data_IF_076704863442
#
_entry.id   IF_076704863442
#
_cell.length_a   1.000
_cell.length_b   1.000
_cell.length_c   1.000
_cell.angle_alpha   90.00
_cell.angle_beta   90.00
_cell.angle_gamma   90.00
#
_symmetry.space_group_name_H-M   'P 1'
#
loop_
_entity.id
_entity.type
_entity.pdbx_description
1 polymer ?
#
# COMPACT_ATOMS: atom_id res chain seq x y z
N UNK A 1 -22.77 -5.49 2.91
CA UNK A 1 -23.89 -5.27 4.13
C UNK A 1 -23.48 -7.16 4.30
N UNK A 2 -23.30 -7.87 3.27
CA UNK A 2 -23.32 -8.94 3.39
C UNK A 2 -22.70 -10.13 4.50
N UNK A 3 -21.62 -9.94 4.82
CA UNK A 3 -20.28 -10.61 6.03
C UNK A 3 -21.01 -10.40 7.60
N UNK A 4 -21.48 -8.80 7.96
CA UNK A 4 -21.12 -8.04 9.25
C UNK A 4 -22.69 -8.95 9.45
N UNK A 5 -23.64 -8.47 8.57
CA UNK A 5 -25.16 -8.25 8.80
C UNK A 5 -25.82 -9.71 8.98
N UNK A 6 -25.73 -10.68 8.35
CA UNK A 6 -26.01 -11.84 7.85
C UNK A 6 -25.08 -12.96 8.59
N UNK A 7 -23.73 -12.69 9.42
CA UNK A 7 -22.88 -13.51 9.71
C UNK A 7 -23.03 -15.26 8.40
N UNK A 8 -22.13 -14.74 7.13
CA UNK A 8 -22.38 -15.69 6.57
C UNK A 8 -20.68 -15.67 5.74
N UNK A 9 -20.03 -17.21 5.97
CA UNK A 9 -18.94 -17.56 5.28
C UNK A 9 -18.76 -17.09 3.65
N UNK A 10 -17.51 -16.64 3.75
CA UNK A 10 -17.30 -16.16 2.38
C UNK A 10 -16.24 -16.81 1.15
N UNK A 11 -16.22 -17.48 0.35
CA UNK A 11 -15.15 -17.70 -0.13
C UNK A 11 -14.27 -16.85 -1.28
N UNK A 12 -13.46 -16.10 -1.39
CA UNK A 12 -12.82 -15.34 -2.40
C UNK A 12 -11.81 -16.61 -2.83
N UNK A 13 -11.86 -16.31 -4.38
CA UNK A 13 -11.29 -16.72 -5.20
C UNK A 13 -10.82 -15.70 -6.89
N UNK A 14 -9.82 -16.03 -7.19
CA UNK A 14 -9.87 -15.51 -8.62
C UNK A 14 -8.66 -17.10 -9.73
N UNK A 15 -8.69 -16.51 -11.09
CA UNK A 15 -7.70 -17.25 -11.49
C UNK A 15 -7.03 -18.19 -10.46
N UNK A 16 -5.70 -17.82 -10.23
CA UNK A 16 -4.33 -18.28 -9.68
C UNK A 16 -4.25 -17.95 -7.80
N UNK A 17 -5.58 -16.58 -7.61
CA UNK A 17 -5.39 -16.23 -6.29
C UNK A 17 -4.26 -15.88 -5.70
N UNK A 18 -3.16 -14.73 -6.05
CA UNK A 18 -2.36 -14.44 -5.55
C UNK A 18 -2.20 -12.85 -6.02
N UNK A 19 -3.11 -12.52 -6.67
CA UNK A 19 -3.62 -11.05 -7.62
C UNK A 19 -4.41 -10.32 -7.14
N UNK A 20 -5.93 -10.32 -7.61
CA UNK A 20 -6.85 -10.03 -7.36
C UNK A 20 -7.65 -10.50 -5.89
N UNK A 21 -7.38 -11.53 -5.39
CA UNK A 21 -7.50 -12.37 -4.27
C UNK A 21 -7.19 -11.30 -2.81
N UNK A 22 -5.81 -11.13 -2.75
CA UNK A 22 -5.35 -10.70 -1.61
C UNK A 22 -5.80 -8.77 -1.40
N UNK A 23 -5.92 -8.41 -2.61
CA UNK A 23 -6.85 -7.16 -2.87
C UNK A 23 -7.66 -7.13 -2.05
N UNK A 24 -8.77 -7.77 -2.31
CA UNK A 24 -10.06 -7.77 -1.95
C UNK A 24 -10.28 -8.43 -0.89
N UNK A 25 -9.65 -9.35 -0.50
CA UNK A 25 -9.78 -9.81 1.31
C UNK A 25 -8.92 -9.10 2.62
N UNK A 26 -7.53 -7.83 1.96
CA UNK A 26 -7.31 -7.42 2.58
C UNK A 26 -8.32 -6.30 3.00
N UNK A 27 -8.56 -5.29 1.91
CA UNK A 27 -9.51 -4.42 1.73
C UNK A 27 -10.63 -4.62 2.65
N UNK A 28 -11.42 -5.88 2.27
CA UNK A 28 -12.36 -6.75 3.89
C UNK A 28 -11.99 -6.59 4.93
N UNK A 29 -10.66 -6.44 5.64
CA UNK A 29 -10.12 -7.05 6.65
C UNK A 29 -10.39 -5.41 7.26
N UNK A 30 -9.29 -4.69 6.83
CA UNK A 30 -8.67 -3.21 6.42
C UNK A 30 -10.61 -2.77 7.13
N UNK A 31 -11.84 -2.66 6.27
CA UNK A 31 -13.28 -2.39 6.44
C UNK A 31 -13.34 -2.82 7.75
N UNK A 32 -13.53 -4.05 8.09
CA UNK A 32 -14.13 -4.85 9.24
C UNK A 32 -13.38 -4.67 10.36
N UNK A 33 -12.14 -5.06 10.54
CA UNK A 33 -11.68 -5.26 12.01
C UNK A 33 -10.07 -3.65 12.01
N UNK A 34 -10.51 -3.47 13.50
CA UNK A 34 -9.46 -2.12 13.38
C UNK A 34 -8.24 -2.54 13.79
N UNK A 35 -7.81 -3.79 13.97
CA UNK A 35 -6.72 -4.00 14.22
C UNK A 35 -5.71 -3.65 12.91
N UNK A 36 -6.21 -4.35 12.00
CA UNK A 36 -5.28 -3.80 10.82
C UNK A 36 -5.21 -2.27 10.08
N UNK A 37 -5.87 -1.71 10.79
CA UNK A 37 -5.60 -0.15 10.77
C UNK A 37 -4.74 0.51 11.58
N UNK A 38 -3.97 -0.17 12.44
CA UNK A 38 -2.23 -0.21 13.18
C UNK A 38 -1.28 -0.38 12.02
N UNK A 39 -0.39 0.27 11.97
CA UNK A 39 1.09 0.04 11.67
C UNK A 39 1.23 -1.63 11.89
N UNK A 40 1.40 -2.04 12.96
CA UNK A 40 1.51 -2.91 13.17
C UNK A 40 0.63 -4.56 12.00
N UNK A 41 -0.57 -4.16 12.76
CA UNK A 41 -1.61 -4.32 11.77
C UNK A 41 -1.83 -4.93 10.56
N UNK A 42 -1.07 -2.90 9.82
CA UNK A 42 -0.90 -3.44 8.25
C UNK A 42 0.22 -3.87 7.82
N UNK A 43 1.30 -3.98 8.89
CA UNK A 43 2.43 -5.07 8.56
C UNK A 43 2.43 -6.38 8.49
N UNK A 44 1.40 -6.92 9.48
CA UNK A 44 0.84 -8.37 9.58
C UNK A 44 -0.09 -8.73 8.56
N UNK A 45 -1.07 -7.44 7.66
CA UNK A 45 -1.53 -7.91 6.45
C UNK A 45 -1.24 -8.12 5.81
N UNK A 46 0.28 -7.19 5.53
CA UNK A 46 0.74 -7.25 4.23
C UNK A 46 1.64 -8.73 4.21
N UNK A 47 2.60 -8.87 5.31
CA UNK A 47 3.33 -10.15 5.39
C UNK A 47 2.28 -11.34 5.68
N UNK A 48 0.98 -11.97 6.05
CA UNK A 48 0.35 -12.54 5.62
C UNK A 48 -0.46 -12.95 4.67
N UNK A 49 -1.07 -11.97 4.32
CA UNK A 49 -2.03 -11.98 3.12
C UNK A 49 -1.72 -11.93 1.76
N UNK A 50 -0.02 -10.64 1.65
CA UNK A 50 0.52 -10.72 0.44
C UNK A 50 1.58 -11.24 -0.16
N UNK A 51 2.96 -11.41 1.09
CA UNK A 51 3.85 -12.15 1.35
C UNK A 51 3.50 -13.71 1.32
N UNK A 52 2.76 -14.33 2.65
CA UNK A 52 2.83 -15.57 2.64
C UNK A 52 2.13 -16.33 1.83
N UNK A 53 0.80 -15.92 1.17
CA UNK A 53 0.13 -16.36 -0.12
C UNK A 53 0.33 -16.08 -1.52
N UNK A 54 2.01 -15.68 -1.24
CA UNK A 54 2.69 -15.87 -2.55
C UNK A 54 2.74 -14.76 -4.16
N UNK A 55 2.20 -13.44 -3.66
CA UNK A 55 2.00 -12.19 -4.23
C UNK A 55 3.61 -12.49 -5.02
N UNK A 56 3.36 -12.77 -6.27
CA UNK A 56 4.74 -12.64 -6.86
C UNK A 56 5.42 -10.98 -6.81
N UNK A 57 6.04 -10.23 -6.27
CA UNK A 57 6.19 -9.43 -6.12
C UNK A 57 7.42 -9.03 -7.27
N UNK A 58 8.16 -9.94 -7.14
CA UNK A 58 9.40 -9.79 -8.00
C UNK A 58 8.90 -10.03 -9.71
N UNK A 59 8.25 -10.65 -9.99
CA UNK A 59 7.50 -10.48 -11.20
C UNK A 59 6.48 -9.37 -11.52
N UNK A 60 5.91 -9.01 -10.97
CA UNK A 60 4.95 -7.96 -11.05
C UNK A 60 6.03 -6.83 -11.16
N UNK A 61 6.90 -6.03 -10.17
CA UNK A 61 7.65 -5.41 -10.14
C UNK A 61 8.81 -5.29 -11.02
N UNK A 62 9.19 -6.34 -11.72
CA UNK A 62 10.16 -6.76 -12.69
C UNK A 62 11.73 -6.17 -11.78
N UNK A 63 11.61 -6.80 -10.71
CA UNK A 63 13.48 -6.55 -9.79
C UNK A 63 13.90 -7.66 -10.31
N UNK A 64 14.05 -8.34 -11.25
CA UNK A 64 15.15 -9.09 -11.91
C UNK A 64 15.26 -8.65 -13.32
N UNK A 65 16.30 -8.32 -13.82
CA UNK A 65 17.07 -7.84 -14.74
C UNK A 65 17.35 -8.50 -15.93
N UNK A 66 17.26 -9.57 -15.70
CA UNK A 66 18.00 -10.79 -16.67
C UNK A 66 16.76 -11.13 -17.55
N UNK A 67 15.34 -10.70 -17.84
CA UNK A 67 14.00 -10.53 -18.86
C UNK A 67 12.96 -9.56 -18.46
N UNK A 68 12.89 -8.72 -19.36
CA UNK A 68 11.15 -7.91 -19.36
C UNK A 68 10.37 -9.25 -18.87
N UNK A 69 9.60 -9.76 -18.04
CA UNK A 69 9.05 -9.96 -17.37
C UNK A 69 7.33 -9.56 -18.37
N UNK A 70 6.58 -10.00 -18.77
CA UNK A 70 5.57 -9.73 -19.34
C UNK A 70 4.12 -9.69 -18.14
N UNK A 71 4.64 -10.35 -17.43
CA UNK A 71 3.56 -10.66 -15.96
C UNK A 71 3.86 -8.96 -15.31
N UNK A 72 4.63 -7.55 -15.20
CA UNK A 72 4.26 -6.63 -14.96
C UNK A 72 3.10 -6.19 -14.57
N UNK A 73 2.52 -5.95 -13.50
CA UNK A 73 1.43 -5.30 -13.28
C UNK A 73 1.17 -4.42 -11.71
N UNK A 74 0.85 -3.65 -11.88
CA UNK A 74 0.28 -2.71 -10.48
C UNK A 74 -0.19 -3.11 -9.62
N UNK A 75 -0.31 -4.52 -9.49
CA UNK A 75 -1.34 -4.97 -8.59
C UNK A 75 -1.23 -4.29 -7.01
N UNK A 76 0.20 -4.16 -6.17
CA UNK A 76 0.11 -3.96 -4.36
C UNK A 76 -0.21 -2.42 -5.08
N UNK A 77 0.21 -1.46 -5.97
CA UNK A 77 0.03 -0.15 -6.00
C UNK A 77 -1.34 0.27 -5.99
N UNK A 78 -2.25 -0.72 -6.72
CA UNK A 78 -3.46 -0.54 -6.90
C UNK A 78 -4.77 -0.81 -5.59
N UNK A 79 -3.83 -1.43 -4.66
CA UNK A 79 -4.40 -2.15 -3.70
C UNK A 79 -3.96 -0.82 -2.40
N UNK A 80 -2.47 0.05 -2.63
CA UNK A 80 -2.37 0.77 -1.95
C UNK A 80 -3.08 2.46 -1.88
N UNK A 81 -3.42 2.58 -3.40
CA UNK A 81 -4.65 3.09 -3.67
C UNK A 81 -5.47 3.13 -3.17
N UNK A 82 -6.54 2.11 -3.20
CA UNK A 82 -7.36 1.70 -2.31
C UNK A 82 -7.20 2.03 -0.77
N UNK A 83 -6.18 1.71 -0.10
CA UNK A 83 -5.99 1.62 1.46
C UNK A 83 -6.14 3.46 1.72
N UNK A 84 -5.74 4.22 0.67
CA UNK A 84 -5.62 5.97 0.79
C UNK A 84 -6.83 5.95 0.26
N UNK A 85 -7.86 6.04 -0.53
CA UNK A 85 -8.91 6.09 -0.83
C UNK A 85 -9.79 5.95 0.27
N UNK A 86 -10.12 4.76 1.47
CA UNK A 86 -10.53 4.56 2.50
C UNK A 86 -9.70 5.95 3.48
N UNK A 87 -8.47 5.80 3.39
CA UNK A 87 -7.78 7.02 4.83
C UNK A 87 -8.66 8.28 4.59
N UNK A 88 -8.59 8.75 3.19
CA UNK A 88 -9.55 10.06 2.91
C UNK A 88 -10.54 9.96 3.33
N UNK A 89 -11.81 9.61 2.72
CA UNK A 89 -12.75 9.17 3.51
C UNK A 89 -13.09 8.92 5.41
N UNK A 90 -12.34 8.70 5.44
CA UNK A 90 -12.09 8.40 7.46
C UNK A 90 -11.11 8.65 7.88
N UNK A 91 -10.46 9.84 8.05
CA UNK A 91 -9.25 10.50 8.32
C UNK A 91 -8.84 9.64 9.61
N UNK A 92 -9.64 9.49 11.28
CA UNK A 92 -9.42 9.48 12.19
C UNK A 92 -9.47 7.70 12.13
N UNK A 93 -9.16 6.92 11.27
CA UNK A 93 -9.66 5.57 11.56
C UNK A 93 -8.25 4.46 11.24
N UNK A 94 -7.41 5.07 10.86
CA UNK A 94 -6.01 5.06 10.66
C UNK A 94 -4.69 5.27 11.58
N UNK A 95 -4.08 4.42 12.32
CA UNK A 95 -2.68 4.82 13.52
C UNK A 95 -1.62 5.54 11.99
N UNK A 96 -1.66 4.94 10.81
CA UNK A 96 -0.65 5.39 9.89
C UNK A 96 -1.19 6.68 8.80
N UNK A 97 -0.52 7.43 8.32
CA UNK A 97 -0.58 8.62 7.60
C UNK A 97 -0.34 8.31 6.05
N UNK A 98 -0.40 9.37 5.34
CA UNK A 98 0.25 8.75 3.73
C UNK A 98 1.24 8.35 3.57
N UNK A 99 2.14 8.62 4.35
CA UNK A 99 3.63 8.83 4.61
C UNK A 99 4.25 7.18 4.75
N UNK A 100 3.66 6.32 5.29
CA UNK A 100 3.80 5.27 5.22
C UNK A 100 3.58 4.29 4.06
N UNK A 101 2.43 4.66 3.33
CA UNK A 101 2.42 4.52 2.29
C UNK A 101 3.04 4.23 1.04
N UNK A 102 3.27 5.44 1.22
CA UNK A 102 4.31 6.32 0.07
C UNK A 102 5.70 5.83 0.26
N UNK A 103 5.79 5.25 1.82
CA UNK A 103 7.45 4.62 1.65
C UNK A 103 7.19 3.42 1.33
N UNK A 104 6.23 2.42 1.54
CA UNK A 104 6.28 1.57 1.11
C UNK A 104 6.33 1.09 -0.64
N UNK A 105 5.21 2.30 -0.92
CA UNK A 105 5.73 2.05 -2.72
C UNK A 105 6.95 2.35 -3.04
N UNK A 106 7.41 3.48 -2.68
CA UNK A 106 9.21 3.82 -2.82
C UNK A 106 9.72 2.78 -2.56
N UNK A 107 9.80 1.62 -1.86
CA UNK A 107 10.48 0.58 -1.10
C UNK A 107 10.66 -0.61 -2.24
N UNK A 108 9.20 -0.66 -2.48
CA UNK A 108 8.48 -1.15 -3.83
C UNK A 108 9.55 -1.63 -4.73
N UNK A 109 9.85 -0.62 -4.70
CA UNK A 109 10.70 -0.24 -6.53
C UNK A 109 12.30 0.25 -6.02
N UNK A 110 12.73 0.45 -5.04
CA UNK A 110 14.01 0.66 -4.75
C UNK A 110 14.80 -0.52 -4.80
N UNK A 111 14.24 -1.87 -4.27
CA UNK A 111 14.65 -2.87 -4.10
C UNK A 111 16.16 -2.31 -2.66
N UNK A 112 15.79 -1.61 -1.65
CA UNK A 112 16.49 -1.81 -0.55
C UNK A 112 16.79 -2.52 0.25
N UNK A 113 15.43 -2.59 0.48
CA UNK A 113 14.91 -3.96 1.85
C UNK A 113 14.51 -5.18 1.00
N UNK A 114 14.70 -6.03 1.77
CA UNK A 114 14.28 -7.72 1.25
C UNK A 114 12.82 -7.81 1.33
N UNK A 115 12.06 -7.46 2.23
CA UNK A 115 10.56 -7.37 2.27
C UNK A 115 10.21 -7.84 0.85
N UNK A 116 10.23 -7.07 -0.35
CA UNK A 116 9.25 -7.34 -1.41
C UNK A 116 10.16 -8.10 -2.50
N UNK A 117 11.28 -8.66 -2.28
CA UNK A 117 11.87 -9.18 -3.31
C UNK A 117 11.83 -10.37 -4.05
N UNK A 118 11.23 -11.17 -3.21
CA UNK A 118 11.02 -12.78 -3.32
C UNK A 118 9.48 -12.85 -4.18
N UNK A 119 8.88 -13.87 -5.17
CA UNK A 119 7.90 -14.23 -5.21
C UNK A 119 6.91 -15.26 -4.40
N UNK A 120 7.48 -15.43 -3.63
CA UNK A 120 7.17 -16.25 -2.30
C UNK A 120 7.96 -16.58 -1.14
N UNK A 121 7.24 -16.87 -0.07
CA UNK A 121 7.78 -16.90 1.28
C UNK A 121 8.30 -18.31 1.29
N UNK A 122 9.00 -19.30 0.89
CA UNK A 122 10.23 -19.89 0.98
C UNK A 122 11.33 -19.92 0.29
N UNK A 123 11.25 -18.89 -0.73
CA UNK A 123 12.65 -18.23 -1.60
C UNK A 123 13.15 -16.96 -0.81
N UNK A 124 12.60 -16.28 -0.12
CA UNK A 124 12.31 -15.15 0.93
C UNK A 124 12.80 -15.65 2.01
N UNK A 125 12.62 -16.93 3.12
CA UNK A 125 13.17 -17.54 3.79
C UNK A 125 14.51 -17.55 3.84
N UNK A 126 14.77 -18.85 2.57
CA UNK A 126 15.93 -19.37 2.18
C UNK A 126 16.86 -18.45 1.89
N UNK A 127 16.67 -17.33 1.24
CA UNK A 127 17.79 -16.28 0.73
C UNK A 127 17.73 -14.88 0.74
N UNK A 128 17.12 -14.95 1.49
CA UNK A 128 16.32 -13.11 1.66
C UNK A 128 16.39 -12.60 3.68
N UNK A 129 16.10 -13.25 4.26
CA UNK A 129 15.79 -13.01 5.42
C UNK A 129 16.93 -12.60 6.25
N UNK A 130 17.86 -13.81 5.93
CA UNK A 130 19.22 -13.58 6.29
C UNK A 130 20.27 -12.65 6.15
N UNK A 131 20.03 -12.03 4.67
CA UNK A 131 20.97 -11.13 3.99
C UNK A 131 20.61 -9.72 3.61
N UNK A 132 18.99 -9.94 4.04
CA UNK A 132 18.75 -8.31 3.57
C UNK A 132 17.73 -7.82 5.14
N UNK A 133 17.94 -6.71 5.24
CA UNK A 133 16.56 -6.12 6.25
C UNK A 133 15.65 -5.56 5.87
N UNK A 134 14.66 -6.00 6.56
CA UNK A 134 13.21 -5.53 6.53
C UNK A 134 12.68 -4.09 6.54
N UNK A 135 11.93 -3.70 5.83
CA UNK A 135 11.39 -2.50 5.73
C UNK A 135 11.05 -2.20 7.22
N UNK A 136 10.34 -2.77 8.11
CA UNK A 136 9.64 -2.83 9.19
C UNK A 136 10.61 -2.26 10.13
N UNK A 137 11.67 -3.04 9.84
CA UNK A 137 12.66 -2.77 10.71
C UNK A 137 12.87 -1.33 10.95
N UNK A 138 12.68 -0.20 9.61
CA UNK A 138 13.55 1.00 9.82
C UNK A 138 11.69 1.90 10.15
N UNK A 139 10.45 1.57 9.52
CA UNK A 139 9.18 1.89 9.69
C UNK A 139 9.26 2.37 11.42
N UNK A 140 10.20 0.86 12.28
CA UNK A 140 10.33 1.10 13.50
C UNK A 140 10.50 2.12 14.62
N UNK A 141 11.91 2.17 13.89
CA UNK A 141 12.63 2.87 13.74
C UNK A 141 12.27 4.29 13.48
N UNK A 142 11.72 4.41 12.85
CA UNK A 142 10.79 6.35 12.60
C UNK A 142 9.44 5.96 12.69
N UNK A 143 9.23 5.32 14.02
CA UNK A 143 7.78 4.83 13.83
C UNK A 143 6.75 6.74 14.10
N UNK A 144 7.29 7.97 14.24
CA UNK A 144 6.84 9.12 14.70
C UNK A 144 6.27 9.69 13.42
N UNK A 145 7.17 9.68 12.22
CA UNK A 145 6.86 9.97 10.94
C UNK A 145 5.67 9.20 10.36
N UNK A 146 5.44 8.33 10.10
CA UNK A 146 4.17 7.43 9.98
C UNK A 146 3.10 7.43 10.84
N UNK A 147 2.64 7.74 12.03
CA UNK A 147 1.37 8.32 12.85
C UNK A 147 0.85 9.51 12.37
N UNK A 148 -0.36 9.05 12.49
CA UNK A 148 -1.67 9.86 11.50
C UNK A 148 -1.96 10.52 13.29
N UNK A 149 -1.85 12.18 13.65
CA UNK A 149 -2.27 12.89 14.83
C UNK A 149 -3.85 12.88 14.94
N UNK A 150 -4.37 12.34 14.10
CA UNK A 150 -5.88 12.70 14.24
C UNK A 150 -5.79 11.03 14.41
N UNK A 151 -5.19 10.13 14.89
CA UNK A 151 -5.79 8.77 14.92
C UNK A 151 -6.82 8.94 16.08
N UNK A 152 -8.01 8.31 16.39
CA UNK A 152 -9.19 7.46 17.07
C UNK A 152 -9.31 6.32 16.82
N UNK A 153 -8.29 5.72 18.41
CA UNK A 153 -8.34 4.29 18.48
C UNK A 153 -9.86 3.26 18.56
N UNK A 154 -10.77 4.28 19.15
CA UNK A 154 -12.15 3.55 19.21
C UNK A 154 -12.85 4.43 17.96
N UNK A 155 -12.92 3.22 16.48
CA UNK A 155 -13.97 3.92 15.91
C UNK A 155 -15.15 2.50 15.52
N UNK A 156 -16.02 3.08 16.51
CA UNK A 156 -17.17 1.82 16.23
C UNK A 156 -17.81 1.50 14.80
N UNK A 157 -17.41 0.52 14.78
CA UNK A 157 -18.04 -0.72 13.88
C UNK A 157 -17.19 -0.69 12.12
N UNK A 158 -17.67 -1.23 11.29
CA UNK A 158 -16.79 -1.18 9.74
C UNK A 158 -16.80 -0.19 9.21
N UNK A 159 -15.52 0.21 8.87
CA UNK A 159 -15.75 1.27 8.23
C UNK A 159 -16.32 0.86 6.35
N UNK A 160 -17.36 1.70 5.77
CA UNK A 160 -18.17 1.60 4.40
C UNK A 160 -17.68 2.18 3.32
N UNK A 161 -16.41 2.66 2.51
CA UNK A 161 -16.22 3.37 1.68
C UNK A 161 -16.98 3.72 0.90
N UNK A 162 -17.39 5.17 -0.13
CA UNK A 162 -18.73 5.01 -0.94
C UNK A 162 -17.75 4.86 -1.67
N UNK A 163 -17.71 3.94 -2.96
CA UNK A 163 -17.80 3.38 -4.28
C UNK A 163 -18.02 4.35 -5.40
N UNK A 164 -18.72 5.53 -5.10
CA UNK A 164 -19.22 6.21 -6.20
C UNK A 164 -18.24 6.98 -6.84
N UNK A 165 -17.74 7.16 -8.74
CA UNK A 165 -16.72 7.97 -8.88
C UNK A 165 -16.51 9.09 -8.62
N UNK A 166 -18.26 10.03 -8.16
CA UNK A 166 -17.72 11.22 -7.68
C UNK A 166 -16.43 11.57 -6.33
N UNK A 167 -16.63 10.20 -5.68
CA UNK A 167 -15.37 9.75 -4.13
C UNK A 167 -14.41 9.67 -4.53
N UNK A 168 -14.05 8.90 -5.67
CA UNK A 168 -12.95 8.42 -5.96
C UNK A 168 -11.98 9.58 -6.94
N UNK A 169 -11.05 10.23 -5.71
CA UNK A 169 -10.10 11.06 -6.04
C UNK A 169 -8.40 10.40 -6.44
N UNK A 170 -7.79 11.23 -7.87
CA UNK A 170 -6.10 10.73 -7.73
C UNK A 170 -5.61 10.98 -6.92
N UNK A 171 -4.76 10.17 -6.41
CA UNK A 171 -4.10 10.33 -5.53
C UNK A 171 -2.54 11.37 -5.44
N UNK A 172 -2.71 12.55 -5.60
CA UNK A 172 -1.93 13.67 -6.19
C UNK A 172 -0.53 13.27 -5.34
N UNK A 173 -0.61 12.87 -3.76
CA UNK A 173 0.29 12.93 -3.27
C UNK A 173 1.34 11.54 -3.94
N UNK A 174 0.79 10.55 -4.23
CA UNK A 174 1.79 9.74 -5.24
C UNK A 174 2.03 10.01 -6.47
N UNK A 175 1.04 9.89 -7.48
CA UNK A 175 0.93 10.09 -8.83
C UNK A 175 1.53 11.55 -9.19
N UNK A 176 1.16 12.54 -8.80
CA UNK A 176 1.90 14.14 -8.72
C UNK A 176 2.81 14.59 -8.15
N UNK A 177 3.72 13.97 -7.28
CA UNK A 177 4.36 14.16 -6.53
C UNK A 177 5.91 14.79 -6.70
N UNK A 178 5.87 14.93 -8.34
CA UNK A 178 6.89 15.48 -9.26
C UNK A 178 6.52 16.78 -10.10
N UNK A 179 5.05 17.11 -10.28
CA UNK A 179 4.70 17.86 -10.46
C UNK A 179 5.36 19.40 -9.93
N UNK A 180 6.37 19.94 -11.17
CA UNK A 180 7.04 21.16 -10.81
C UNK A 180 6.45 21.84 -10.70
N UNK A 181 4.76 22.49 -10.98
CA UNK A 181 3.89 24.08 -11.21
C UNK A 181 4.00 23.71 -9.75
N UNK A 182 3.58 22.96 -8.50
CA UNK A 182 2.60 22.76 -6.97
C UNK A 182 4.39 22.90 -5.98
N UNK A 183 5.03 23.35 -6.72
CA UNK A 183 6.64 24.00 -6.02
C UNK A 183 6.54 24.80 -5.91
N UNK A 184 6.46 25.33 -4.18
CA UNK A 184 6.03 27.16 -3.71
C UNK A 184 7.62 27.40 -4.80
N UNK A 185 7.29 28.76 -5.19
CA UNK A 185 8.07 29.35 -6.51
C UNK A 185 9.40 30.00 -5.21
N UNK A 186 10.45 30.10 -5.96
CA UNK A 186 11.45 29.95 -5.11
C UNK A 186 11.17 31.87 -4.56
N UNK A 187 11.09 32.31 -3.42
CA UNK A 187 11.21 33.91 -3.08
C UNK A 187 12.42 34.49 -4.30
N UNK A 188 11.83 35.46 -5.43
CA UNK A 188 12.55 35.70 -6.09
C UNK A 188 12.77 35.16 -7.42
N UNK A 189 12.17 34.26 -7.96
CA UNK A 189 12.43 34.05 -9.21
C UNK A 189 10.70 34.91 -9.78
N UNK A 190 11.57 35.61 -10.86
CA UNK A 190 10.51 36.18 -11.75
C UNK A 190 10.37 35.26 -12.85
N UNK A 191 9.63 35.03 -13.61
CA UNK A 191 9.07 33.75 -14.75
C UNK A 191 10.37 34.76 -15.76
N UNK A 192 10.84 33.74 -16.74
CA UNK A 192 9.89 34.04 -17.79
C UNK A 192 9.22 32.10 -18.86
N UNK A 193 8.43 32.45 -19.03
CA UNK A 193 7.79 31.66 -20.05
C UNK A 193 9.02 30.21 -20.54
N UNK A 194 8.39 29.19 -20.82
CA UNK A 194 8.26 28.13 -22.03
C UNK A 194 9.79 27.51 -22.26
N UNK A 195 9.87 25.89 -21.88
CA UNK A 195 10.19 25.40 -23.23
C UNK A 195 9.59 23.81 -22.94
N UNK A 196 8.78 23.63 -23.98
CA UNK A 196 8.36 22.93 -25.30
C UNK A 196 9.46 22.19 -25.66
N UNK A 197 10.12 20.83 -25.12
CA UNK A 197 11.23 20.26 -26.72
C UNK A 197 10.21 18.83 -26.17
#
# INVERSE_FOLDING_TARGET
RTIQGERVGVLVHCSDGWDRTPQLCTLAQLCVDPYYRTIQGLQVLIEKDWMAYGHKFSDRCAHSTSQPSEERSPIFLLWLDCVWQIMRQFPTVFEFNEDLLLALLDNLYSCRFGTFLSNCFLDREKHLNASTLSIWRWVEQNYARFLNPDYAEYSEGPVIPSVNPKNIKVWEGYFERFDLSQLPFAPGSNNPTVYYD
#
